data_IF_821409629684
#
_entry.id   IF_821409629684
#
_cell.length_a   1.000
_cell.length_b   1.000
_cell.length_c   1.000
_cell.angle_alpha   90.00
_cell.angle_beta   90.00
_cell.angle_gamma   90.00
#
_symmetry.space_group_name_H-M   'P 1'
#
loop_
_entity.id
_entity.type
_entity.pdbx_description
1 polymer ?
#
# COMPACT_ATOMS: atom_id res chain seq x y z
N UNK A 1 14.65 12.73 -41.80
CA UNK A 1 13.71 12.55 -40.50
C UNK A 1 13.78 11.44 -39.47
N UNK A 2 14.09 9.77 -40.05
CA UNK A 2 14.14 8.96 -39.19
C UNK A 2 15.09 8.53 -38.06
N UNK A 3 16.54 9.29 -38.50
CA UNK A 3 17.38 9.13 -37.07
C UNK A 3 17.13 10.02 -35.75
N UNK A 4 16.60 11.30 -35.70
CA UNK A 4 16.09 11.55 -34.59
C UNK A 4 14.93 11.04 -33.69
N UNK A 5 14.05 10.18 -33.66
CA UNK A 5 13.00 9.69 -33.16
C UNK A 5 13.21 9.03 -32.74
N UNK A 6 14.44 7.80 -32.92
CA UNK A 6 15.35 6.28 -32.89
C UNK A 6 15.99 7.17 -31.39
N UNK A 7 16.76 7.95 -31.36
CA UNK A 7 17.39 8.52 -30.18
C UNK A 7 16.96 9.01 -29.20
N UNK A 8 15.46 9.82 -29.06
CA UNK A 8 14.35 10.03 -28.30
C UNK A 8 13.67 8.61 -28.09
N UNK A 9 13.18 7.79 -28.86
CA UNK A 9 13.29 7.01 -27.96
C UNK A 9 14.01 5.66 -27.68
N UNK A 10 15.26 5.86 -27.99
CA UNK A 10 16.16 4.72 -26.90
C UNK A 10 16.65 5.70 -25.61
N UNK A 11 16.47 6.92 -25.58
CA UNK A 11 16.61 7.67 -24.24
C UNK A 11 15.82 7.57 -23.10
N UNK A 12 14.50 7.87 -23.63
CA UNK A 12 13.49 7.47 -22.75
C UNK A 12 13.38 6.17 -22.66
N UNK A 13 13.53 4.75 -23.13
CA UNK A 13 13.90 3.30 -23.03
C UNK A 13 15.02 3.16 -22.72
N UNK A 14 16.05 4.08 -22.46
CA UNK A 14 17.09 4.04 -21.57
C UNK A 14 17.02 4.29 -20.10
N UNK A 15 16.22 5.51 -20.28
CA UNK A 15 15.64 5.88 -18.72
C UNK A 15 14.18 4.89 -18.20
N UNK A 16 13.77 4.74 -18.95
CA UNK A 16 12.55 3.22 -18.34
C UNK A 16 13.36 2.38 -17.63
N UNK A 17 14.61 1.90 -18.87
CA UNK A 17 15.14 0.86 -18.50
C UNK A 17 15.83 0.87 -17.39
N UNK A 18 16.27 1.95 -16.94
CA UNK A 18 17.35 2.49 -15.95
C UNK A 18 16.63 2.46 -14.54
N UNK A 19 15.19 3.11 -14.63
CA UNK A 19 14.07 3.05 -13.53
C UNK A 19 13.94 1.23 -13.65
N UNK A 20 13.95 0.81 -14.15
CA UNK A 20 13.61 -0.71 -14.48
C UNK A 20 14.76 -1.58 -13.75
N UNK A 21 15.77 -1.31 -14.22
CA UNK A 21 16.73 -2.12 -13.44
C UNK A 21 17.76 -1.41 -12.38
N UNK A 22 17.27 -0.55 -11.81
CA UNK A 22 18.08 0.13 -10.56
C UNK A 22 17.14 -0.62 -9.39
N UNK A 23 15.97 -1.64 -9.91
CA UNK A 23 15.30 -2.14 -8.95
C UNK A 23 15.74 -2.77 -7.65
N UNK A 24 17.00 -3.52 -7.34
CA UNK A 24 17.12 -4.18 -6.50
C UNK A 24 17.77 -3.44 -5.51
N UNK A 25 18.86 -2.03 -5.58
CA UNK A 25 19.25 -1.73 -4.21
C UNK A 25 18.15 -0.36 -3.68
N UNK A 26 17.39 0.00 -4.54
CA UNK A 26 16.38 1.32 -4.43
C UNK A 26 15.17 0.54 -3.62
N UNK A 27 14.85 -0.98 -3.85
CA UNK A 27 13.72 -1.13 -3.21
C UNK A 27 13.99 -1.32 -1.58
N UNK A 28 15.28 -1.34 -1.01
CA UNK A 28 15.41 -1.38 0.30
C UNK A 28 15.44 -0.06 1.50
N UNK A 29 14.99 1.32 0.22
CA UNK A 29 15.39 2.43 0.89
C UNK A 29 13.76 2.81 0.86
N UNK A 30 12.82 2.47 0.34
CA UNK A 30 11.47 2.69 0.41
C UNK A 30 11.28 4.09 -0.51
N UNK A 31 11.93 3.95 -1.55
CA UNK A 31 12.04 4.68 -2.75
C UNK A 31 11.84 4.55 -3.93
N UNK A 32 10.54 5.61 -4.50
CA UNK A 32 9.90 5.46 -5.44
C UNK A 32 9.81 6.35 -6.43
N UNK A 33 9.68 6.46 -8.10
CA UNK A 33 9.89 7.05 -8.96
C UNK A 33 8.69 7.20 -9.92
N UNK A 34 8.88 7.82 -11.04
CA UNK A 34 7.82 8.36 -11.67
C UNK A 34 8.15 8.96 -13.31
N UNK A 35 6.88 8.87 -14.16
CA UNK A 35 7.22 9.89 -15.26
C UNK A 35 5.65 10.87 -15.47
N UNK A 36 5.86 12.25 -15.80
CA UNK A 36 5.14 12.94 -16.03
C UNK A 36 5.19 13.66 -17.54
N UNK A 37 4.07 13.85 -18.33
CA UNK A 37 4.23 14.38 -19.34
C UNK A 37 2.69 15.92 -19.27
N UNK A 38 2.83 16.84 -20.08
CA UNK A 38 2.42 17.79 -20.27
C UNK A 38 2.74 18.99 -20.85
N UNK A 39 1.95 20.54 -20.41
CA UNK A 39 1.99 21.36 -21.05
C UNK A 39 2.89 22.21 -19.82
N UNK A 40 3.71 23.28 -20.53
CA UNK A 40 3.78 24.37 -19.93
C UNK A 40 3.74 25.80 -20.97
N UNK A 41 3.65 26.40 -20.38
CA UNK A 41 2.94 28.06 -20.31
C UNK A 41 3.90 28.97 -19.58
N UNK A 42 4.39 30.27 -20.75
CA UNK A 42 4.84 31.34 -20.16
C UNK A 42 4.44 32.24 -20.08
N UNK A 43 4.82 33.52 -19.33
CA UNK A 43 4.27 34.74 -19.00
C UNK A 43 4.28 35.97 -19.75
N UNK A 44 3.64 36.17 -20.82
CA UNK A 44 4.46 37.03 -21.87
C UNK A 44 3.18 38.16 -22.28
N UNK A 45 3.41 40.09 -21.84
CA UNK A 45 2.88 40.89 -22.12
C UNK A 45 1.46 40.89 -21.21
N UNK A 46 1.52 40.66 -20.11
CA UNK A 46 0.37 40.58 -19.41
C UNK A 46 -0.61 38.69 -19.25
N UNK A 47 -0.17 38.41 -20.70
CA UNK A 47 -0.65 37.07 -20.56
C UNK A 47 -0.50 35.63 -20.73
N UNK A 48 -0.60 34.70 -20.74
CA UNK A 48 -0.45 33.24 -21.11
C UNK A 48 -0.15 32.97 -22.64
N UNK A 49 1.19 32.45 -22.83
CA UNK A 49 1.51 32.13 -24.05
C UNK A 49 0.62 31.27 -24.87
N UNK A 50 -0.06 31.72 -25.70
CA UNK A 50 -1.31 31.15 -26.69
C UNK A 50 -0.83 29.30 -27.01
N UNK A 51 0.78 29.21 -27.78
CA UNK A 51 1.10 28.01 -27.82
C UNK A 51 1.83 27.14 -27.20
N UNK A 52 1.48 26.54 -26.01
CA UNK A 52 1.88 25.58 -24.81
C UNK A 52 2.98 24.79 -25.51
N UNK A 53 3.93 24.87 -24.83
CA UNK A 53 5.36 24.05 -25.11
C UNK A 53 4.88 22.68 -24.35
N UNK A 54 5.43 21.41 -25.01
CA UNK A 54 5.70 20.24 -24.36
C UNK A 54 6.16 19.65 -23.29
N UNK A 55 6.42 19.59 -21.89
CA UNK A 55 6.78 18.90 -21.32
C UNK A 55 6.82 17.52 -20.84
N UNK A 56 8.52 16.71 -20.52
CA UNK A 56 8.08 15.36 -20.14
C UNK A 56 8.90 15.69 -18.75
N UNK A 57 8.69 14.84 -17.92
CA UNK A 57 9.41 14.82 -16.80
C UNK A 57 9.77 13.65 -16.09
N UNK A 58 10.76 13.03 -15.48
CA UNK A 58 10.91 12.19 -14.63
C UNK A 58 11.27 12.43 -13.39
N UNK A 59 10.95 11.82 -12.25
CA UNK A 59 11.70 11.72 -10.67
C UNK A 59 11.68 10.49 -10.16
N UNK A 60 12.08 10.69 -9.11
CA UNK A 60 12.81 9.61 -7.88
C UNK A 60 11.84 10.39 -6.62
N UNK A 61 11.05 9.77 -6.05
CA UNK A 61 10.48 10.02 -4.95
C UNK A 61 10.39 9.34 -3.38
N UNK A 62 10.75 9.53 -2.03
CA UNK A 62 11.05 9.15 -1.00
C UNK A 62 10.18 9.57 0.13
N UNK A 63 9.35 8.63 0.47
CA UNK A 63 8.58 9.31 1.88
C UNK A 63 9.62 9.30 3.21
N UNK A 64 9.56 10.87 3.60
CA UNK A 64 10.43 11.05 4.79
C UNK A 64 9.52 11.05 6.18
N UNK A 65 8.05 11.22 5.99
CA UNK A 65 6.91 10.90 7.16
C UNK A 65 5.85 10.44 5.91
N UNK A 66 4.40 10.32 6.75
CA UNK A 66 3.18 10.29 6.48
C UNK A 66 2.84 11.16 5.59
N UNK A 67 2.73 11.98 6.00
CA UNK A 67 2.93 13.39 5.04
C UNK A 67 3.60 14.31 4.79
N UNK A 68 4.97 13.73 4.08
CA UNK A 68 5.86 14.70 3.59
C UNK A 68 6.91 13.62 2.81
N UNK A 69 7.15 14.23 1.69
CA UNK A 69 7.57 12.88 0.34
C UNK A 69 9.14 14.32 0.11
N UNK A 70 9.97 13.73 -0.05
CA UNK A 70 11.31 14.10 -1.14
C UNK A 70 10.98 13.95 -2.10
N UNK A 71 11.66 14.30 -3.37
CA UNK A 71 11.18 14.84 -5.07
C UNK A 71 12.39 15.11 -5.33
N UNK A 72 13.07 13.94 -6.52
CA UNK A 72 14.22 15.05 -7.14
C UNK A 72 13.81 14.45 -8.68
N UNK A 73 13.74 15.57 -9.36
CA UNK A 73 13.42 15.31 -10.30
C UNK A 73 14.17 16.16 -11.65
N UNK A 74 13.88 15.14 -13.20
CA UNK A 74 14.47 16.47 -14.15
C UNK A 74 13.41 16.48 -15.03
N UNK A 75 13.51 17.84 -15.90
CA UNK A 75 12.34 17.91 -17.46
C UNK A 75 13.43 17.20 -18.77
N UNK A 76 13.15 16.36 -19.35
CA UNK A 76 13.75 15.72 -19.96
C UNK A 76 13.57 16.51 -21.21
N UNK A 77 12.45 16.79 -21.57
CA UNK A 77 12.04 17.41 -22.85
C UNK A 77 10.62 18.70 -22.44
N UNK A 78 11.09 19.64 -22.59
CA UNK A 78 10.49 20.72 -22.01
C UNK A 78 10.58 22.08 -22.84
N UNK A 79 9.88 22.71 -23.40
CA UNK A 79 10.01 23.75 -23.78
C UNK A 79 8.69 25.07 -23.54
N UNK A 80 9.40 26.27 -23.41
CA UNK A 80 8.87 27.74 -23.82
C UNK A 80 8.57 28.00 -25.07
N UNK A 81 6.89 28.71 -25.20
CA UNK A 81 7.17 28.81 -26.73
C UNK A 81 5.66 29.68 -27.44
N UNK A 82 5.92 30.48 -27.70
CA UNK A 82 4.81 31.33 -28.61
C UNK A 82 4.83 31.50 -30.06
N UNK A 83 4.11 32.35 -30.63
CA UNK A 83 4.47 32.47 -32.12
C UNK A 83 5.84 33.35 -32.46
N UNK A 84 6.05 33.88 -31.72
CA UNK A 84 7.87 34.46 -32.18
C UNK A 84 8.86 34.05 -31.23
N UNK A 85 8.80 32.87 -30.66
CA UNK A 85 9.88 32.67 -29.88
C UNK A 85 10.05 30.98 -29.47
N UNK A 86 10.95 30.28 -29.53
CA UNK A 86 10.83 28.79 -28.75
C UNK A 86 12.42 29.48 -28.06
N UNK A 87 11.99 28.44 -26.64
CA UNK A 87 13.09 28.33 -25.90
C UNK A 87 13.09 26.38 -25.34
N UNK A 88 14.38 26.13 -25.33
CA UNK A 88 14.26 25.00 -24.32
C UNK A 88 14.73 24.91 -23.34
N UNK A 89 13.83 24.07 -22.42
CA UNK A 89 14.02 24.25 -20.97
C UNK A 89 14.34 22.28 -20.41
N UNK A 90 15.53 22.22 -19.69
CA UNK A 90 15.97 21.45 -19.10
C UNK A 90 16.20 21.71 -17.62
N UNK A 91 15.04 21.54 -16.76
CA UNK A 91 14.91 22.22 -15.05
C UNK A 91 15.42 20.82 -14.86
N UNK A 92 15.90 20.92 -13.33
CA UNK A 92 15.96 20.28 -12.59
C UNK A 92 15.87 20.49 -10.88
N UNK A 93 15.49 19.52 -10.29
CA UNK A 93 15.02 19.95 -9.20
C UNK A 93 14.85 19.27 -7.70
N UNK A 94 14.90 19.87 -6.79
CA UNK A 94 14.32 18.83 -5.25
C UNK A 94 13.63 20.09 -5.18
N UNK A 95 11.91 18.79 -4.27
CA UNK A 95 11.15 19.22 -3.87
C UNK A 95 11.07 18.71 -2.73
N UNK A 96 9.61 19.68 -1.61
CA UNK A 96 9.15 18.54 -0.61
C UNK A 96 7.88 18.83 -0.58
N UNK A 97 7.09 17.86 -0.71
CA UNK A 97 5.38 17.34 -1.06
C UNK A 97 5.53 16.99 0.62
N UNK A 98 4.13 18.00 0.74
CA UNK A 98 3.57 17.70 1.95
C UNK A 98 1.79 17.48 1.45
N UNK A 99 1.56 16.47 1.74
CA UNK A 99 0.14 15.57 1.21
C UNK A 99 -0.96 16.06 2.60
N UNK A 100 -1.93 16.65 1.79
CA UNK A 100 -2.81 17.45 2.71
C UNK A 100 -3.61 16.90 3.96
N UNK A 101 -3.98 15.65 3.02
CA UNK A 101 -4.78 14.40 3.59
C UNK A 101 -4.71 13.17 2.86
N UNK A 102 -4.17 11.91 3.33
CA UNK A 102 -4.24 10.79 2.33
C UNK A 102 -5.39 9.75 2.51
N UNK A 103 -6.48 9.38 1.95
CA UNK A 103 -7.71 8.21 1.93
C UNK A 103 -7.03 7.40 0.69
N UNK A 104 -7.58 6.24 0.82
CA UNK A 104 -7.21 4.85 0.08
C UNK A 104 -6.95 5.16 -1.20
N UNK A 105 -7.93 5.71 -1.89
CA UNK A 105 -7.94 6.24 -3.24
C UNK A 105 -7.59 7.78 -3.84
N UNK A 106 -7.56 8.44 -3.13
CA UNK A 106 -6.84 9.84 -3.51
C UNK A 106 -6.42 10.46 -2.62
N UNK A 107 -5.34 11.47 -2.82
CA UNK A 107 -4.11 12.21 -1.99
C UNK A 107 -4.04 13.91 -2.76
N UNK A 108 -4.20 14.88 -2.40
CA UNK A 108 -3.67 15.99 -2.44
C UNK A 108 -2.54 16.62 -1.91
N UNK A 109 -2.03 16.85 -2.72
CA UNK A 109 -0.53 17.47 -1.95
C UNK A 109 -0.30 19.04 -2.66
N UNK A 110 0.42 19.54 -1.82
CA UNK A 110 1.17 20.79 -2.14
C UNK A 110 2.99 20.85 -2.08
N UNK A 111 3.50 21.65 -2.58
CA UNK A 111 5.15 21.36 -3.25
C UNK A 111 5.81 22.74 -3.18
N UNK A 112 6.85 22.57 -2.79
CA UNK A 112 7.91 23.97 -3.12
C UNK A 112 8.89 22.92 -2.99
N UNK A 113 9.99 24.27 -3.97
CA UNK A 113 11.52 23.41 -4.16
C UNK A 113 12.46 24.12 -4.11
N UNK A 114 13.39 23.77 -5.00
CA UNK A 114 14.60 24.85 -5.61
C UNK A 114 15.51 23.79 -6.58
N UNK A 115 16.13 24.53 -7.69
CA UNK A 115 16.03 24.06 -8.73
C UNK A 115 17.32 24.66 -9.87
N UNK A 116 17.70 24.51 -10.73
CA UNK A 116 18.06 25.15 -11.68
C UNK A 116 17.75 24.44 -13.02
N UNK A 117 17.28 25.54 -14.14
CA UNK A 117 16.84 25.37 -15.90
C UNK A 117 18.03 25.86 -16.31
N UNK A 118 18.50 24.75 -17.22
CA UNK A 118 19.01 25.22 -18.29
C UNK A 118 18.16 25.31 -19.81
N UNK A 119 18.42 26.65 -19.78
CA UNK A 119 17.55 27.36 -20.93
C UNK A 119 18.69 27.36 -22.79
N UNK A 120 18.07 26.98 -23.67
CA UNK A 120 19.17 27.29 -24.66
C UNK A 120 17.80 27.43 -26.07
N UNK A 121 17.70 28.94 -26.25
CA UNK A 121 16.67 29.88 -26.79
C UNK A 121 17.56 29.63 -28.86
N UNK A 122 16.12 28.89 -29.30
CA UNK A 122 15.99 28.42 -30.55
C UNK A 122 15.21 29.55 -31.44
N UNK A 123 14.39 30.29 -31.19
CA UNK A 123 13.57 31.14 -31.97
C UNK A 123 13.89 32.38 -31.16
N UNK A 124 14.34 33.50 -31.38
CA UNK A 124 13.93 34.98 -30.58
C UNK A 124 12.69 35.82 -31.39
N UNK A 125 12.30 36.75 -30.65
CA UNK A 125 11.38 37.21 -31.70
C UNK A 125 12.10 38.59 -32.37
N UNK A 126 11.09 39.17 -33.02
CA UNK A 126 11.62 40.21 -34.09
C UNK A 126 12.39 41.54 -33.12
N UNK A 127 13.26 42.14 -33.95
CA UNK A 127 13.68 43.40 -33.22
C UNK A 127 13.07 44.42 -32.32
N UNK A 128 12.23 45.01 -33.22
CA UNK A 128 11.41 45.26 -32.22
C UNK A 128 10.56 45.21 -31.13
N UNK A 129 10.72 43.49 -30.96
CA UNK A 129 10.62 42.96 -29.28
C UNK A 129 11.86 42.59 -28.68
N UNK A 130 12.88 42.25 -29.63
CA UNK A 130 13.39 41.69 -29.03
C UNK A 130 14.85 42.40 -28.20
N UNK A 131 14.79 42.04 -26.92
CA UNK A 131 16.31 42.85 -26.08
C UNK A 131 17.62 41.64 -26.36
N UNK A 132 18.57 42.52 -25.96
CA UNK A 132 19.92 41.53 -26.17
C UNK A 132 19.54 40.33 -25.02
N UNK A 133 19.97 39.20 -25.34
CA UNK A 133 19.99 38.24 -24.26
C UNK A 133 21.27 37.21 -24.69
N UNK A 134 21.18 36.62 -23.38
CA UNK A 134 21.80 34.87 -23.55
C UNK A 134 21.45 34.62 -24.09
N UNK A 135 21.84 33.51 -25.05
CA UNK A 135 21.12 32.40 -26.12
C UNK A 135 20.74 31.23 -25.00
N UNK A 136 21.56 30.79 -23.99
CA UNK A 136 21.67 29.45 -23.57
C UNK A 136 22.88 29.63 -21.94
N UNK A 137 21.99 29.48 -20.73
CA UNK A 137 22.42 29.59 -19.66
C UNK A 137 21.94 27.93 -18.59
N UNK A 138 22.35 28.61 -17.27
CA UNK A 138 22.11 28.02 -16.63
C UNK A 138 21.24 29.16 -15.56
N UNK A 139 20.12 29.22 -14.87
CA UNK A 139 19.43 29.51 -14.16
C UNK A 139 18.80 29.34 -12.74
N UNK A 140 18.84 29.85 -11.54
CA UNK A 140 17.74 28.94 -10.57
C UNK A 140 16.92 29.31 -11.06
N UNK A 141 15.87 28.60 -10.36
CA UNK A 141 14.50 28.66 -10.27
C UNK A 141 13.56 27.78 -8.72
N UNK A 142 12.51 28.26 -8.39
CA UNK A 142 11.90 27.90 -7.65
C UNK A 142 10.21 27.30 -7.85
N UNK A 143 10.43 26.21 -7.82
CA UNK A 143 9.34 25.19 -8.30
C UNK A 143 8.32 25.51 -6.82
N UNK A 144 6.93 25.34 -7.14
CA UNK A 144 6.18 25.31 -6.09
C UNK A 144 4.40 25.24 -7.03
N UNK A 145 3.65 24.02 -6.02
CA UNK A 145 2.49 24.18 -6.82
C UNK A 145 1.24 22.86 -5.80
N UNK A 146 0.52 22.80 -7.07
CA UNK A 146 -0.49 21.65 -6.11
C UNK A 146 -0.45 20.31 -6.91
N UNK A 147 -0.75 19.40 -6.60
CA UNK A 147 -1.41 18.00 -7.50
C UNK A 147 -2.27 17.08 -6.34
N UNK A 148 -2.21 16.54 -7.46
CA UNK A 148 -4.15 15.02 -6.63
C UNK A 148 -2.86 14.40 -7.32
N UNK A 149 -2.98 12.86 -6.73
CA UNK A 149 -2.48 11.26 -6.85
C UNK A 149 -3.57 10.50 -6.67
N UNK A 150 -4.27 9.77 -7.80
CA UNK A 150 -4.87 8.66 -7.47
C UNK A 150 -4.45 7.30 -7.37
N UNK A 151 -4.78 6.35 -6.39
CA UNK A 151 -4.08 5.51 -5.95
C UNK A 151 -4.88 4.31 -7.64
N UNK A 152 -4.24 3.86 -7.95
CA UNK A 152 -4.53 3.06 -9.10
C UNK A 152 -4.65 1.46 -8.19
N UNK A 153 -3.64 0.79 -7.69
CA UNK A 153 -3.04 -0.03 -6.85
C UNK A 153 -2.13 -0.11 -5.74
N UNK A 154 -1.31 -1.33 -4.86
CA UNK A 154 -0.84 -1.02 -4.03
C UNK A 154 0.49 -0.38 -3.64
N UNK A 155 1.04 0.03 -5.53
CA UNK A 155 2.26 0.05 -6.03
C UNK A 155 2.38 1.18 -6.91
N UNK A 156 1.08 1.27 -7.75
CA UNK A 156 1.07 2.48 -9.06
C UNK A 156 0.25 3.91 -8.52
N UNK A 157 0.06 4.43 -8.76
CA UNK A 157 -0.46 5.76 -8.94
C UNK A 157 -0.59 6.62 -10.21
N UNK A 158 -1.61 7.10 -10.42
CA UNK A 158 -1.59 8.42 -11.70
C UNK A 158 -1.57 10.00 -10.76
N UNK A 159 -0.94 10.70 -11.38
CA UNK A 159 -1.14 12.02 -10.86
C UNK A 159 -0.90 12.85 -11.58
N UNK A 160 -2.12 14.08 -11.61
CA UNK A 160 -2.14 15.54 -12.00
C UNK A 160 -1.35 16.81 -10.81
N UNK A 161 -0.37 17.30 -11.85
CA UNK A 161 -0.09 18.68 -10.92
C UNK A 161 0.23 19.82 -12.15
N UNK A 162 -0.18 20.98 -11.29
CA UNK A 162 -0.34 22.08 -11.26
C UNK A 162 1.06 23.08 -10.33
N UNK A 163 2.41 23.63 -11.12
CA UNK A 163 3.64 24.15 -10.73
C UNK A 163 3.63 25.92 -11.45
N UNK A 164 3.68 26.91 -10.79
CA UNK A 164 4.15 27.91 -11.21
C UNK A 164 5.99 28.13 -10.83
N UNK A 165 7.10 28.09 -11.53
CA UNK A 165 7.89 27.95 -11.87
C UNK A 165 9.03 29.73 -11.47
N UNK A 166 9.22 30.04 -10.96
CA UNK A 166 9.80 31.22 -10.73
C UNK A 166 11.07 31.24 -11.15
N UNK A 167 11.50 32.34 -11.96
CA UNK A 167 13.04 32.05 -12.40
C UNK A 167 13.64 33.52 -12.12
N UNK A 168 14.80 33.60 -11.98
CA UNK A 168 15.05 34.81 -11.56
C UNK A 168 16.46 36.16 -13.10
N UNK A 169 15.85 35.29 -13.98
CA UNK A 169 16.00 35.87 -15.25
C UNK A 169 14.94 36.15 -16.24
N UNK A 170 14.89 37.39 -17.03
CA UNK A 170 14.16 37.99 -18.16
C UNK A 170 14.86 37.24 -19.19
N UNK A 171 15.48 36.24 -19.63
CA UNK A 171 16.39 35.69 -20.80
C UNK A 171 15.35 34.74 -21.38
N UNK A 172 14.39 34.31 -20.64
CA UNK A 172 13.83 32.77 -21.60
C UNK A 172 13.31 32.91 -22.70
N UNK A 173 12.34 34.18 -22.83
CA UNK A 173 11.78 34.55 -23.89
C UNK A 173 12.38 35.38 -25.30
N UNK A 174 13.23 35.92 -24.17
CA UNK A 174 14.27 37.13 -25.41
C UNK A 174 13.47 38.38 -25.87
N UNK A 175 12.13 38.41 -25.20
CA UNK A 175 11.21 39.77 -24.88
C UNK A 175 11.58 40.78 -24.22
N UNK A 176 12.05 41.70 -24.94
CA UNK A 176 12.36 43.04 -23.89
C UNK A 176 10.75 42.95 -23.14
N UNK A 177 10.66 43.14 -21.71
CA UNK A 177 10.22 43.11 -20.58
C UNK A 177 10.57 43.55 -18.88
N UNK A 178 10.42 44.20 -18.17
CA UNK A 178 11.11 44.84 -17.23
C UNK A 178 11.14 43.22 -15.94
N UNK A 179 10.04 42.44 -16.09
CA UNK A 179 9.72 41.57 -15.28
C UNK A 179 10.38 40.23 -15.52
N UNK A 180 10.82 39.09 -14.56
CA UNK A 180 11.39 37.66 -14.57
C UNK A 180 10.24 36.82 -15.21
N UNK A 181 11.00 35.85 -16.02
CA UNK A 181 10.69 35.01 -17.13
C UNK A 181 9.81 33.91 -16.17
N UNK A 182 8.68 33.80 -16.33
CA UNK A 182 8.10 32.50 -14.87
C UNK A 182 7.33 31.83 -16.18
N UNK A 183 7.75 30.83 -15.73
CA UNK A 183 6.31 29.81 -16.90
C UNK A 183 5.73 28.53 -15.33
N UNK A 184 4.47 28.46 -15.90
CA UNK A 184 3.11 27.45 -15.50
C UNK A 184 3.35 26.06 -16.11
N UNK A 185 3.68 25.36 -15.22
CA UNK A 185 3.54 23.47 -16.12
C UNK A 185 2.53 22.61 -15.49
N UNK A 186 1.61 22.50 -16.34
CA UNK A 186 1.00 21.51 -15.91
C UNK A 186 1.00 19.70 -16.17
N UNK A 187 1.27 18.78 -15.40
CA UNK A 187 1.47 17.64 -15.85
C UNK A 187 0.81 16.49 -15.22
N UNK A 188 0.40 15.78 -15.65
CA UNK A 188 -0.17 14.15 -15.79
C UNK A 188 0.95 13.05 -15.93
N UNK A 189 0.85 12.12 -15.02
CA UNK A 189 2.05 11.50 -14.60
C UNK A 189 1.85 10.08 -14.03
N UNK A 190 2.31 9.24 -14.07
CA UNK A 190 2.45 7.70 -12.93
C UNK A 190 3.36 7.83 -12.40
N UNK A 191 3.38 7.14 -11.16
CA UNK A 191 3.83 7.28 -9.72
C UNK A 191 4.35 5.76 -9.53
N UNK A 192 5.08 5.13 -9.01
CA UNK A 192 5.34 3.91 -8.61
C UNK A 192 6.18 4.01 -7.60
N UNK A 193 5.47 3.38 -6.21
CA UNK A 193 5.65 3.45 -5.17
C UNK A 193 7.09 2.56 -4.94
N UNK A 194 8.18 2.66 -3.93
CA UNK A 194 8.95 1.94 -3.44
C UNK A 194 8.40 1.21 -2.61
N UNK A 195 8.00 -0.06 -3.15
CA UNK A 195 6.97 -1.33 -1.71
C UNK A 195 7.86 -2.03 -1.32
N UNK A 196 8.44 -2.00 -0.27
CA UNK A 196 8.90 -2.94 0.64
C UNK A 196 8.04 -4.31 1.24
N UNK A 197 8.40 -5.05 0.38
CA UNK A 197 7.99 -6.59 0.44
C UNK A 197 8.21 -7.57 1.30
N UNK A 198 9.18 -6.78 2.03
CA UNK A 198 9.78 -7.69 3.22
C UNK A 198 9.46 -6.73 4.45
N UNK A 199 8.87 -5.57 4.58
CA UNK A 199 8.23 -4.82 5.78
C UNK A 199 7.22 -5.58 5.99
N UNK A 200 6.58 -5.37 7.80
CA UNK A 200 5.91 -5.99 8.34
C UNK A 200 5.67 -4.49 9.11
N UNK A 201 4.22 -3.89 8.17
CA UNK A 201 4.32 -2.71 8.96
C UNK A 201 3.03 -2.49 10.51
N UNK A 202 2.52 -3.91 10.56
CA UNK A 202 1.35 -3.76 11.72
C UNK A 202 2.08 -4.95 12.95
N UNK A 203 3.25 -4.89 12.86
CA UNK A 203 4.05 -6.09 13.50
C UNK A 203 3.17 -6.97 13.99
N UNK A 204 2.51 -7.88 12.98
CA UNK A 204 2.22 -9.21 13.66
C UNK A 204 3.16 -10.65 13.12
N UNK A 205 4.05 -9.83 12.61
CA UNK A 205 5.00 -11.12 12.17
C UNK A 205 5.19 -11.57 10.35
N UNK A 206 3.92 -11.25 9.76
CA UNK A 206 4.00 -11.92 8.49
C UNK A 206 4.42 -10.09 7.44
N UNK A 207 5.19 -10.17 6.42
CA UNK A 207 5.62 -9.62 6.00
C UNK A 207 4.79 -8.96 4.53
N UNK A 208 4.68 -7.55 4.14
CA UNK A 208 3.57 -7.26 3.32
C UNK A 208 2.96 -8.52 2.04
N UNK A 209 4.78 -9.39 1.24
CA UNK A 209 4.12 -10.10 0.47
C UNK A 209 3.11 -11.52 1.12
N UNK A 210 3.58 -11.94 1.94
CA UNK A 210 2.72 -12.59 2.97
C UNK A 210 1.59 -12.84 3.02
N UNK A 211 1.33 -11.50 3.19
CA UNK A 211 -0.01 -10.71 3.59
C UNK A 211 -0.70 -10.67 2.57
N UNK A 212 -0.24 -10.45 1.29
CA UNK A 212 -1.07 -10.22 -0.11
C UNK A 212 -0.86 -11.65 -0.74
N UNK A 213 -0.46 -12.87 -0.05
CA UNK A 213 -0.79 -14.10 -0.80
C UNK A 213 -1.71 -14.27 0.14
N UNK A 214 -1.90 -14.47 1.92
CA UNK A 214 -2.87 -14.87 1.97
C UNK A 214 -4.07 -13.95 2.16
N UNK A 215 -3.89 -12.76 1.63
CA UNK A 215 -5.97 -11.95 1.36
C UNK A 215 -5.56 -10.72 2.31
N UNK A 216 -4.71 -10.83 3.69
CA UNK A 216 -4.80 -10.45 4.99
C UNK A 216 -4.35 -8.34 4.34
N UNK A 217 -5.27 -7.41 5.42
CA UNK A 217 -4.19 -6.14 5.21
C UNK A 217 -3.39 -5.95 6.04
N UNK A 218 -1.94 -5.41 4.97
CA UNK A 218 -0.74 -5.15 5.40
C UNK A 218 -0.58 -4.21 6.67
N UNK A 219 -1.50 -3.38 7.18
CA UNK A 219 -1.95 -2.68 8.31
C UNK A 219 -2.88 -2.60 9.19
N UNK A 220 -3.32 -3.89 9.60
CA UNK A 220 -4.21 -4.54 10.25
C UNK A 220 -3.97 -6.01 10.95
N UNK A 221 -3.02 -6.10 12.33
CA UNK A 221 -2.35 -7.40 12.34
C UNK A 221 -3.77 -8.46 12.71
N UNK A 222 -4.92 -8.36 12.27
CA UNK A 222 -6.14 -8.98 12.54
C UNK A 222 -7.16 -8.97 11.46
N UNK A 223 -6.78 -9.83 10.22
CA UNK A 223 -7.98 -9.12 9.82
C UNK A 223 -9.10 -9.72 9.74
N UNK A 224 -9.78 -10.43 10.33
CA UNK A 224 -11.00 -11.45 10.71
C UNK A 224 -11.42 -10.79 11.74
N UNK A 225 -10.84 -10.54 12.79
CA UNK A 225 -10.89 -9.41 14.07
C UNK A 225 -11.69 -10.44 14.89
N UNK A 226 -11.17 -12.14 15.25
CA UNK A 226 -11.39 -13.01 16.16
C UNK A 226 -10.83 -12.81 17.52
N UNK A 227 -9.50 -11.89 17.42
CA UNK A 227 -8.57 -11.71 18.65
C UNK A 227 -7.66 -12.35 18.50
N UNK A 228 -7.19 -13.36 17.11
CA UNK A 228 -5.48 -13.60 16.99
C UNK A 228 -4.85 -12.57 15.44
N UNK A 229 -3.70 -12.35 16.00
CA UNK A 229 -3.11 -12.04 14.43
C UNK A 229 -3.23 -12.86 13.60
N UNK A 230 -2.95 -12.43 12.26
CA UNK A 230 -2.88 -12.67 11.25
C UNK A 230 -1.43 -13.99 11.46
N UNK A 231 -0.39 -13.22 11.63
CA UNK A 231 1.05 -13.83 11.95
C UNK A 231 0.69 -14.98 12.86
N UNK A 232 0.17 -14.89 14.28
CA UNK A 232 -0.38 -16.00 15.27
C UNK A 232 -1.23 -17.06 14.64
N UNK A 233 -2.21 -17.45 14.04
CA UNK A 233 -2.91 -17.96 13.17
C UNK A 233 -2.03 -18.72 11.96
N UNK A 234 -1.23 -18.05 11.18
CA UNK A 234 -0.66 -18.82 10.12
C UNK A 234 0.60 -19.19 10.57
N UNK A 235 1.26 -18.67 12.03
CA UNK A 235 2.87 -19.01 11.69
C UNK A 235 2.59 -20.33 13.42
N UNK A 236 1.63 -20.81 14.00
CA UNK A 236 1.08 -20.89 15.55
C UNK A 236 0.35 -21.96 15.16
N UNK A 237 -1.20 -21.36 14.99
CA UNK A 237 -2.36 -22.27 15.23
C UNK A 237 -2.65 -23.24 14.11
N UNK A 238 -1.75 -23.01 12.56
CA UNK A 238 -2.59 -22.97 11.34
C UNK A 238 -4.24 -22.91 11.04
N UNK A 239 -4.07 -21.98 11.36
CA UNK A 239 -5.80 -21.43 11.01
C UNK A 239 -5.70 -20.66 10.10
N UNK A 240 -7.20 -19.93 9.57
CA UNK A 240 -7.17 -19.50 8.22
C UNK A 240 -7.68 -17.64 8.81
N UNK A 241 -6.45 -16.77 7.98
CA UNK A 241 -6.67 -15.45 8.96
C UNK A 241 -7.37 -14.42 7.96
N UNK A 242 -8.25 -14.80 7.76
CA UNK A 242 -9.88 -14.53 6.46
C UNK A 242 -10.89 -15.14 7.49
N UNK A 243 -10.96 -15.76 8.55
CA UNK A 243 -11.72 -16.73 8.62
C UNK A 243 -12.08 -16.83 10.16
N UNK A 244 -12.91 -16.05 11.17
CA UNK A 244 -12.89 -16.08 12.29
C UNK A 244 -13.01 -17.56 12.95
N UNK A 245 -13.87 -18.26 12.51
CA UNK A 245 -14.14 -19.79 12.87
C UNK A 245 -13.69 -20.61 11.88
N UNK A 246 -12.67 -21.39 11.28
CA UNK A 246 -11.35 -22.16 10.54
C UNK A 246 -12.47 -23.59 10.62
N UNK A 247 -12.49 -24.47 11.49
CA UNK A 247 -13.13 -25.70 11.35
C UNK A 247 -14.55 -25.67 11.01
N UNK A 248 -15.53 -24.59 11.49
CA UNK A 248 -17.05 -24.59 11.78
C UNK A 248 -17.31 -25.12 12.85
N UNK A 249 -17.36 -25.15 13.74
CA UNK A 249 -17.95 -25.87 15.19
C UNK A 249 -18.70 -24.79 15.44
N UNK A 250 -18.13 -23.32 15.09
CA UNK A 250 -19.08 -21.90 15.82
C UNK A 250 -18.91 -21.69 16.92
N UNK A 251 -17.53 -21.91 17.29
CA UNK A 251 -16.38 -21.21 18.45
C UNK A 251 -15.58 -20.22 17.78
N UNK A 252 -15.08 -19.41 17.75
CA UNK A 252 -14.22 -18.61 16.70
C UNK A 252 -12.79 -18.89 17.35
N UNK A 253 -11.96 -18.80 16.38
CA UNK A 253 -10.53 -19.43 16.55
C UNK A 253 -9.49 -18.66 17.69
N UNK A 254 -10.14 -17.71 18.15
CA UNK A 254 -9.75 -16.29 19.16
C UNK A 254 -10.29 -17.29 20.34
N UNK A 255 -11.51 -17.40 20.90
CA UNK A 255 -12.25 -18.40 21.86
C UNK A 255 -11.48 -19.12 22.38
N UNK A 256 -11.29 -20.26 20.85
CA UNK A 256 -11.27 -21.85 21.32
C UNK A 256 -9.28 -21.39 21.84
N UNK A 257 -8.22 -21.13 21.58
CA UNK A 257 -7.16 -20.80 21.90
C UNK A 257 -7.23 -20.02 23.43
N UNK A 258 -7.88 -18.61 23.59
CA UNK A 258 -7.98 -17.91 24.60
C UNK A 258 -8.46 -18.14 26.03
N UNK A 259 -9.71 -19.15 25.35
CA UNK A 259 -10.83 -19.11 26.33
C UNK A 259 -10.51 -20.66 26.96
N UNK A 260 -11.35 -21.31 26.00
CA UNK A 260 -11.78 -23.32 26.20
C UNK A 260 -10.06 -23.80 26.02
N UNK A 261 -9.22 -23.51 25.45
CA UNK A 261 -7.88 -23.90 25.26
C UNK A 261 -7.63 -25.29 24.46
N UNK A 262 -8.78 -25.34 23.48
CA UNK A 262 -9.01 -25.94 22.09
C UNK A 262 -8.49 -26.31 20.99
N UNK A 263 -8.53 -26.98 20.47
CA UNK A 263 -7.45 -26.66 18.82
C UNK A 263 -8.35 -26.17 17.58
N UNK A 264 -8.23 -25.06 17.29
CA UNK A 264 -9.03 -23.98 16.29
C UNK A 264 -9.17 -24.12 15.13
N UNK A 265 -7.98 -25.46 14.34
CA UNK A 265 -8.28 -26.44 13.39
C UNK A 265 -8.83 -27.70 13.47
N UNK A 266 -9.93 -27.83 14.26
CA UNK A 266 -10.21 -28.99 14.77
C UNK A 266 -11.87 -28.94 15.33
N UNK A 267 -12.97 -29.19 14.86
CA UNK A 267 -14.04 -28.72 15.61
C UNK A 267 -14.33 -30.08 16.86
N UNK A 268 -13.43 -30.98 16.66
CA UNK A 268 -13.01 -31.87 18.36
C UNK A 268 -12.14 -32.09 18.59
N UNK A 269 -11.91 -31.31 19.75
CA UNK A 269 -10.24 -31.65 19.80
C UNK A 269 -9.55 -32.85 20.50
N UNK A 270 -10.90 -33.72 21.32
CA UNK A 270 -10.45 -34.90 22.03
C UNK A 270 -10.99 -35.91 21.07
N UNK A 271 -11.62 -35.75 19.95
CA UNK A 271 -12.17 -36.96 19.48
C UNK A 271 -13.06 -37.92 19.70
N UNK A 272 -13.82 -37.43 20.49
CA UNK A 272 -15.11 -38.24 21.20
C UNK A 272 -16.05 -38.34 20.04
N UNK A 273 -16.30 -36.92 19.68
CA UNK A 273 -17.31 -36.79 18.47
C UNK A 273 -18.35 -35.87 18.57
N UNK A 274 -18.40 -35.45 20.22
CA UNK A 274 -19.22 -33.95 20.05
C UNK A 274 -18.52 -32.88 19.79
N UNK A 275 -18.96 -31.98 19.36
CA UNK A 275 -17.56 -30.74 18.54
C UNK A 275 -17.52 -29.85 20.19
N UNK A 276 -16.55 -29.09 19.89
CA UNK A 276 -15.45 -27.98 21.06
C UNK A 276 -16.47 -27.24 21.76
N UNK A 277 -17.69 -27.05 20.70
CA UNK A 277 -19.03 -25.81 20.94
C UNK A 277 -19.82 -26.23 21.97
N UNK A 278 -20.45 -27.79 21.06
CA UNK A 278 -21.52 -28.63 22.04
C UNK A 278 -20.73 -29.02 23.19
N UNK A 279 -19.93 -29.11 23.81
CA UNK A 279 -19.21 -29.32 25.10
C UNK A 279 -19.35 -27.89 26.17
N UNK A 280 -18.04 -27.47 25.27
CA UNK A 280 -18.42 -26.06 26.31
C UNK A 280 -19.55 -25.23 26.35
N UNK A 281 -20.08 -25.17 25.24
CA UNK A 281 -21.46 -23.81 25.62
C UNK A 281 -22.90 -24.90 26.26
N UNK A 282 -22.99 -26.22 25.33
CA UNK A 282 -24.36 -27.29 25.37
C UNK A 282 -24.21 -28.26 26.93
N UNK A 283 -23.24 -28.98 26.90
CA UNK A 283 -23.46 -29.72 27.75
C UNK A 283 -22.89 -29.30 28.80
N UNK A 284 -21.72 -28.69 28.77
CA UNK A 284 -20.79 -28.28 29.70
C UNK A 284 -20.04 -29.34 30.11
N UNK A 285 -19.35 -29.93 29.57
CA UNK A 285 -18.17 -31.19 29.37
C UNK A 285 -16.83 -30.54 29.33
N UNK A 286 -15.96 -30.90 29.35
CA UNK A 286 -14.30 -30.91 29.13
C UNK A 286 -14.07 -31.29 27.51
N UNK A 287 -14.13 -30.20 27.02
CA UNK A 287 -13.46 -30.42 25.39
C UNK A 287 -12.00 -31.06 25.03
N UNK A 288 -11.37 -31.45 25.86
CA UNK A 288 -10.07 -31.54 26.23
C UNK A 288 -10.15 -33.15 26.35
N UNK A 289 -11.60 -33.66 26.87
CA UNK A 289 -11.28 -35.02 27.38
C UNK A 289 -12.89 -35.88 27.16
N UNK A 290 -12.05 -36.55 26.19
CA UNK A 290 -13.66 -37.69 25.28
C UNK A 290 -14.28 -38.26 26.89
N UNK A 291 -14.05 -38.75 27.51
CA UNK A 291 -14.58 -38.96 29.12
C UNK A 291 -14.20 -37.95 30.14
N UNK A 292 -15.33 -36.74 30.41
CA UNK A 292 -14.99 -35.87 31.37
C UNK A 292 -15.19 -36.35 33.00
N UNK A 293 -15.56 -37.26 33.00
CA UNK A 293 -15.68 -37.74 34.29
C UNK A 293 -14.96 -38.95 35.00
N UNK A 294 -14.14 -39.46 33.88
CA UNK A 294 -13.44 -40.48 34.23
C UNK A 294 -13.67 -42.40 34.18
N UNK A 295 -15.11 -42.70 34.10
CA UNK A 295 -16.03 -43.79 34.23
C UNK A 295 -15.76 -44.37 33.52
N UNK A 296 -15.29 -44.13 32.32
CA UNK A 296 -14.80 -45.31 30.98
C UNK A 296 -15.77 -45.07 29.96
N UNK A 297 -16.51 -44.52 29.57
CA UNK A 297 -17.82 -44.06 28.77
C UNK A 297 -17.47 -42.61 28.20
N UNK A 298 -17.29 -42.21 26.84
CA UNK A 298 -17.30 -40.93 26.31
C UNK A 298 -18.25 -40.40 26.60
N UNK A 299 -18.14 -38.64 26.63
CA UNK A 299 -19.57 -37.79 27.20
C UNK A 299 -20.66 -38.32 25.91
N UNK A 300 -20.07 -38.28 24.57
CA UNK A 300 -20.69 -38.53 23.32
C UNK A 300 -21.63 -39.97 23.48
N UNK A 301 -21.43 -41.05 24.27
CA UNK A 301 -21.68 -42.18 24.30
C UNK A 301 -22.68 -42.10 25.39
N UNK A 302 -22.82 -41.37 26.04
CA UNK A 302 -23.68 -41.22 27.54
C UNK A 302 -24.96 -40.49 27.25
N UNK A 303 -24.51 -39.80 26.33
CA UNK A 303 -25.53 -38.67 26.14
C UNK A 303 -26.49 -39.37 24.60
N UNK A 304 -25.84 -39.58 24.04
CA UNK A 304 -26.14 -40.46 22.71
C UNK A 304 -26.92 -41.50 22.73
N UNK A 305 -26.62 -42.65 23.68
CA UNK A 305 -26.08 -43.89 23.79
C UNK A 305 -27.30 -44.46 24.82
N UNK A 306 -26.33 -43.82 26.18
CA UNK A 306 -26.55 -44.11 27.19
C UNK A 306 -27.80 -43.41 28.08
N UNK A 307 -27.71 -42.18 27.90
CA UNK A 307 -28.59 -41.31 28.11
C UNK A 307 -28.47 -41.25 29.97
N UNK A 308 -27.15 -41.24 30.39
CA UNK A 308 -26.05 -41.26 32.02
C UNK A 308 -26.01 -39.52 31.53
N UNK A 309 -25.31 -39.22 32.98
CA UNK A 309 -24.90 -37.68 33.18
C UNK A 309 -23.40 -37.71 32.82
N UNK A 310 -22.46 -37.42 32.02
CA UNK A 310 -21.63 -37.20 31.71
C UNK A 310 -20.64 -36.28 32.39
N UNK A 311 -20.98 -35.84 33.65
CA UNK A 311 -20.57 -35.36 35.07
C UNK A 311 -20.51 -35.98 35.77
N UNK A 312 -21.06 -37.06 35.73
CA UNK A 312 -21.23 -37.89 37.18
C UNK A 312 -21.23 -39.06 36.97
N UNK A 313 -19.95 -39.87 37.12
CA UNK A 313 -19.18 -41.17 37.30
C UNK A 313 -20.19 -42.24 37.59
N UNK A 314 -21.31 -42.22 38.45
CA UNK A 314 -22.44 -42.86 39.17
C UNK A 314 -23.94 -42.12 39.56
N UNK A 315 -24.41 -42.08 38.72
CA UNK A 315 -25.79 -41.96 38.09
C UNK A 315 -26.50 -41.98 39.38
N UNK A 316 -26.59 -43.71 39.61
CA UNK A 316 -27.83 -43.98 40.49
C UNK A 316 -27.49 -44.54 42.30
N UNK A 317 -26.48 -43.73 42.37
CA UNK A 317 -25.53 -43.77 43.90
C UNK A 317 -25.38 -45.22 44.26
N UNK A 318 -25.41 -46.30 43.69
CA UNK A 318 -25.72 -47.89 44.49
C UNK A 318 -23.73 -48.31 44.16
N UNK A 319 -22.97 -47.29 44.16
CA UNK A 319 -21.37 -47.22 43.92
C UNK A 319 -20.67 -48.60 42.99
N UNK A 320 -21.38 -48.41 41.66
CA UNK A 320 -20.90 -48.92 40.30
C UNK A 320 -20.97 -47.69 39.79
N UNK A 321 -20.12 -47.31 38.71
CA UNK A 321 -19.77 -46.31 37.83
C UNK A 321 -20.84 -46.89 36.59
N UNK A 322 -21.32 -45.84 35.97
CA UNK A 322 -21.93 -45.95 34.71
C UNK A 322 -21.42 -46.66 33.97
N UNK A 323 -19.87 -46.64 33.56
CA UNK A 323 -19.23 -47.26 32.62
C UNK A 323 -19.07 -48.34 33.14
N UNK A 324 -18.84 -48.80 34.13
CA UNK A 324 -18.49 -50.43 34.91
C UNK A 324 -19.80 -51.44 34.18
N UNK A 325 -20.72 -50.39 35.04
CA UNK A 325 -22.63 -51.11 34.56
C UNK A 325 -22.68 -51.40 33.65
N UNK A 326 -22.33 -50.43 32.51
CA UNK A 326 -22.18 -50.83 31.20
C UNK A 326 -21.51 -52.04 30.25
N UNK A 327 -20.27 -51.92 30.97
CA UNK A 327 -18.88 -52.78 30.47
C UNK A 327 -18.79 -54.04 31.54
N UNK A 328 -19.32 -53.88 32.34
CA UNK A 328 -19.05 -55.31 33.00
C UNK A 328 -20.36 -56.52 33.75
N UNK A 329 -21.25 -55.22 33.98
CA UNK A 329 -22.28 -56.00 35.33
C UNK A 329 -23.63 -56.18 34.23
N UNK A 330 -23.68 -54.93 33.00
CA UNK A 330 -25.09 -54.78 32.42
C UNK A 330 -25.98 -54.59 33.21
N UNK A 331 -26.17 -53.93 33.88
CA UNK A 331 -26.98 -53.29 35.15
C UNK A 331 -27.53 -51.94 34.46
N UNK A 332 -28.26 -51.17 34.77
CA UNK A 332 -29.39 -49.90 34.71
C UNK A 332 -28.52 -48.99 35.47
N UNK A 333 -28.64 -47.91 34.74
CA UNK A 333 -28.17 -46.66 35.48
C UNK A 333 -28.78 -45.67 36.14
N UNK A 334 -30.10 -46.14 35.46
CA UNK A 334 -31.38 -45.04 35.86
C UNK A 334 -31.74 -46.10 36.76
N UNK A 335 -32.26 -45.82 38.21
CA UNK A 335 -33.80 -46.50 38.98
C UNK A 335 -34.89 -46.02 38.50
#
# INVERSE_FOLDING_TARGET
MSKRYTVIGLTAALLLMLSLSVSAQFKAQNLGGGMGFGQTYGYVDGEWTSDPGLTLRAFLRRSLSDRFEGELSAGIFSRLKDEDFETRLSPIDARLLFRLFANQTWSPYIYAGGGAVYYDIKTAPTTNRAKNYTSKGWVPYIPFGLGMQFRLDDVTSFEVSGGYNMTFTDDLNAIQQDADDNFLSVVAGLTMAGFNWNADPDGDGLTNRQEKELGTDMNNPDSDGDGLTDGEEVMKYQTNPMMADTDGDGLNDGEEVNQYKTNPAKADTDGDGLNDKEEAVTYNTDPLKADTDGDGLSDKDELMTYKSDPLKKDMDGDGLSDGEEVLTTKTDFAK
#
